data_IF_314248491166
#
_entry.id   IF_314248491166
#
_cell.length_a   1.000
_cell.length_b   1.000
_cell.length_c   1.000
_cell.angle_alpha   90.00
_cell.angle_beta   90.00
_cell.angle_gamma   90.00
#
_symmetry.space_group_name_H-M   'P 1'
#
loop_
_entity.id
_entity.type
_entity.pdbx_description
1 polymer ?
#
# COMPACT_ATOMS: atom_id res chain seq x y z
N UNK A 1 -4.12 -13.46 -1.26
CA UNK A 1 -3.90 -12.80 -3.01
C UNK A 1 -2.59 -11.68 -2.13
N UNK A 2 -1.96 -11.24 -3.22
CA UNK A 2 -0.62 -10.23 -2.61
C UNK A 2 -0.77 -9.05 -3.35
N UNK A 3 -0.88 -8.02 -3.15
CA UNK A 3 -0.74 -6.89 -4.33
C UNK A 3 0.18 -5.82 -4.03
N UNK A 4 0.71 -5.28 -5.18
CA UNK A 4 1.86 -4.15 -5.41
C UNK A 4 1.36 -3.27 -6.39
N UNK A 5 1.44 -2.18 -5.44
CA UNK A 5 1.00 -0.61 -5.81
C UNK A 5 2.68 0.13 -6.16
N UNK A 6 2.25 0.75 -7.75
CA UNK A 6 3.51 0.82 -8.03
C UNK A 6 3.10 2.57 -8.61
N UNK A 7 3.61 3.47 -8.72
CA UNK A 7 3.02 4.85 -9.82
C UNK A 7 4.73 4.49 -11.24
N UNK A 8 5.54 3.64 -10.93
CA UNK A 8 6.54 3.68 -12.07
C UNK A 8 6.32 2.32 -13.17
N UNK A 9 6.33 2.76 -14.30
CA UNK A 9 5.36 1.47 -15.42
C UNK A 9 6.55 0.78 -15.68
N UNK A 10 7.64 0.93 -15.24
CA UNK A 10 9.07 -0.20 -15.44
C UNK A 10 8.78 -1.64 -14.79
N UNK A 11 8.16 -1.10 -13.49
CA UNK A 11 7.74 -1.64 -11.95
C UNK A 11 6.91 -2.41 -12.56
N UNK A 12 5.54 -1.89 -12.97
CA UNK A 12 4.00 -2.13 -13.69
C UNK A 12 4.54 -3.31 -14.41
N UNK A 13 5.29 -3.20 -15.81
CA UNK A 13 5.71 -3.83 -16.62
C UNK A 13 6.49 -5.54 -16.25
N UNK A 14 7.70 -5.40 -15.38
CA UNK A 14 8.23 -6.45 -14.95
C UNK A 14 7.01 -7.40 -14.04
N UNK A 15 6.24 -6.85 -13.01
CA UNK A 15 5.20 -7.32 -12.59
C UNK A 15 4.49 -8.42 -13.56
N UNK A 16 4.10 -7.73 -14.38
CA UNK A 16 2.76 -8.98 -15.60
C UNK A 16 4.13 -9.62 -16.04
N UNK A 17 5.01 -9.38 -16.21
CA UNK A 17 6.15 -10.58 -16.74
C UNK A 17 6.17 -11.61 -15.96
N UNK A 18 5.87 -11.24 -14.40
CA UNK A 18 5.75 -12.38 -12.79
C UNK A 18 4.87 -12.22 -13.19
N UNK A 19 3.32 -12.32 -13.71
CA UNK A 19 2.30 -13.28 -13.35
C UNK A 19 1.36 -12.16 -12.25
N UNK A 20 1.69 -11.34 -12.48
CA UNK A 20 0.92 -9.68 -11.42
C UNK A 20 -0.58 -10.08 -12.75
N UNK A 21 -1.55 -9.22 -12.53
CA UNK A 21 -2.69 -8.73 -13.34
C UNK A 21 -2.63 -7.19 -12.81
N UNK A 22 -3.15 -6.35 -14.21
CA UNK A 22 -3.25 -5.14 -13.47
C UNK A 22 -4.92 -4.93 -13.18
N UNK A 23 -4.64 -4.03 -12.23
CA UNK A 23 -6.41 -4.62 -11.41
C UNK A 23 -6.83 -2.91 -11.24
N UNK A 24 -6.64 -1.96 -11.90
CA UNK A 24 -6.45 -0.85 -12.22
C UNK A 24 -5.51 0.31 -11.82
N UNK A 25 -6.25 1.61 -11.69
CA UNK A 25 -5.64 2.59 -10.81
C UNK A 25 -6.10 2.67 -9.83
N UNK A 26 -5.32 2.45 -8.26
CA UNK A 26 -6.04 2.65 -6.86
C UNK A 26 -6.44 3.68 -6.37
N UNK A 27 -5.55 4.85 -6.70
CA UNK A 27 -5.76 5.99 -6.39
C UNK A 27 -4.59 7.74 -7.10
N UNK A 28 -4.85 8.17 -6.83
CA UNK A 28 -3.42 9.56 -7.56
C UNK A 28 -2.97 9.81 -5.85
N UNK A 29 -1.96 10.06 -6.31
CA UNK A 29 -1.23 10.26 -5.64
C UNK A 29 0.15 11.40 -5.77
N UNK A 30 0.88 11.74 -5.11
CA UNK A 30 2.14 13.28 -5.46
C UNK A 30 3.57 11.99 -5.35
N UNK A 31 4.12 12.59 -6.85
CA UNK A 31 5.22 12.07 -6.83
C UNK A 31 6.69 12.58 -6.46
N UNK A 32 6.15 14.06 -5.44
CA UNK A 32 7.28 14.47 -4.81
C UNK A 32 6.64 15.09 -3.89
N UNK A 33 7.12 15.83 -2.40
CA UNK A 33 6.69 16.29 -1.14
C UNK A 33 5.87 17.46 -1.64
N UNK A 34 4.93 17.58 -1.34
CA UNK A 34 4.03 18.60 -1.38
C UNK A 34 4.07 19.22 -0.17
N UNK A 35 2.91 20.79 0.04
CA UNK A 35 2.50 20.52 1.49
C UNK A 35 1.49 19.75 1.82
N UNK A 36 1.74 19.65 3.45
CA UNK A 36 1.06 18.72 4.41
C UNK A 36 0.65 17.21 3.64
N UNK A 37 2.00 17.06 2.39
CA UNK A 37 2.36 15.34 2.29
C UNK A 37 3.08 14.93 3.17
N UNK A 38 3.26 13.96 3.44
CA UNK A 38 4.21 12.71 3.93
C UNK A 38 4.57 11.76 2.98
N UNK A 39 6.07 10.92 3.10
CA UNK A 39 6.44 9.75 2.31
C UNK A 39 5.67 8.63 2.69
N UNK A 40 5.14 8.18 1.83
CA UNK A 40 4.89 6.83 1.79
C UNK A 40 5.41 5.29 1.36
N UNK A 41 6.51 4.97 2.41
CA UNK A 41 7.40 4.13 2.05
C UNK A 41 7.03 2.32 1.95
N UNK A 42 7.43 2.30 0.76
CA UNK A 42 7.01 0.80 0.51
C UNK A 42 8.11 -0.49 1.36
N UNK A 43 8.13 -1.53 1.83
CA UNK A 43 8.71 -2.63 2.20
C UNK A 43 8.31 -3.65 1.56
N UNK A 44 8.89 -4.18 1.11
CA UNK A 44 8.37 -5.37 0.27
C UNK A 44 9.27 -6.65 1.14
N UNK A 45 8.58 -7.85 1.51
CA UNK A 45 8.66 -9.29 2.13
C UNK A 45 9.36 -10.13 1.05
N UNK A 46 10.42 -10.43 1.13
CA UNK A 46 10.82 -11.41 -0.18
C UNK A 46 10.54 -12.80 0.39
N UNK A 47 9.85 -13.17 1.56
CA UNK A 47 9.75 -14.63 2.28
C UNK A 47 7.99 -14.92 1.57
N UNK A 48 7.15 -13.78 2.04
CA UNK A 48 5.84 -13.77 1.64
C UNK A 48 5.51 -13.25 0.71
N UNK A 49 6.19 -12.49 -0.18
CA UNK A 49 6.27 -11.92 -1.91
C UNK A 49 5.29 -10.35 -0.85
N UNK A 50 5.02 -10.12 -0.22
CA UNK A 50 4.33 -8.84 0.28
C UNK A 50 4.75 -7.82 0.04
N UNK A 51 3.94 -6.79 -0.23
CA UNK A 51 4.33 -5.56 -0.10
C UNK A 51 3.50 -4.67 1.14
N UNK A 52 3.87 -4.09 2.28
CA UNK A 52 3.93 -3.19 2.99
C UNK A 52 4.14 -1.87 2.80
N UNK A 53 2.99 -1.21 2.73
CA UNK A 53 3.48 0.51 2.33
C UNK A 53 2.63 1.03 4.25
N UNK A 54 3.32 2.13 4.39
CA UNK A 54 3.42 2.93 5.30
C UNK A 54 3.82 4.52 5.16
N UNK A 55 3.38 5.32 5.94
CA UNK A 55 3.78 6.73 7.01
C UNK A 55 4.36 6.95 7.82
N UNK A 56 4.41 5.38 8.36
CA UNK A 56 4.97 5.32 9.85
C UNK A 56 6.06 4.79 9.25
N UNK A 57 7.43 5.45 9.77
CA UNK A 57 9.10 4.93 9.68
C UNK A 57 9.57 4.44 10.43
N UNK A 58 8.68 4.21 11.65
CA UNK A 58 9.22 2.98 12.93
C UNK A 58 8.31 1.91 12.17
N UNK A 59 7.29 1.62 11.91
CA UNK A 59 6.80 0.64 11.53
C UNK A 59 7.47 -0.19 10.00
N UNK A 60 8.23 0.96 8.98
CA UNK A 60 8.75 0.05 8.65
C UNK A 60 10.40 -0.12 9.08
N UNK A 61 10.88 0.49 9.91
CA UNK A 61 12.20 -0.01 10.67
C UNK A 61 11.89 -1.54 11.27
N UNK A 62 10.83 -1.37 11.82
CA UNK A 62 10.31 -2.71 12.31
C UNK A 62 10.39 -3.62 11.32
N UNK A 63 10.03 -3.40 10.52
CA UNK A 63 9.70 -4.53 9.15
C UNK A 63 10.69 -4.68 8.96
N UNK A 64 12.02 -4.09 8.55
CA UNK A 64 13.41 -4.18 8.08
C UNK A 64 14.18 -5.17 9.21
N UNK A 65 13.70 -4.39 9.80
CA UNK A 65 14.90 -5.52 11.36
C UNK A 65 13.99 -6.74 12.12
N UNK A 66 12.59 -7.14 12.06
CA UNK A 66 12.28 -8.27 11.88
C UNK A 66 11.80 -9.22 10.94
N UNK A 67 12.88 -9.04 9.97
CA UNK A 67 12.96 -9.59 8.40
C UNK A 67 14.11 -9.79 7.51
N UNK A 68 15.03 -10.47 7.68
CA UNK A 68 16.16 -10.80 6.87
C UNK A 68 15.64 -10.30 5.42
N UNK A 69 14.53 -11.35 5.30
CA UNK A 69 13.84 -11.31 3.47
C UNK A 69 13.49 -9.52 3.17
N UNK A 70 12.95 -8.66 4.00
CA UNK A 70 12.49 -7.69 3.70
C UNK A 70 13.82 -6.64 3.12
N UNK A 71 12.77 -6.10 2.03
CA UNK A 71 13.83 -4.99 1.32
C UNK A 71 13.06 -3.70 1.48
N UNK A 72 13.75 -2.85 1.36
CA UNK A 72 13.32 -1.04 1.59
C UNK A 72 13.20 -0.90 -0.13
N UNK A 73 12.32 -0.53 -0.13
CA UNK A 73 11.81 -0.03 -1.89
C UNK A 73 11.93 1.04 -1.81
N UNK A 74 11.79 2.13 -0.62
CA UNK A 74 12.24 3.49 -1.03
C UNK A 74 10.48 4.18 -0.25
N UNK A 75 10.69 5.66 -1.26
CA UNK A 75 9.15 6.30 -1.00
C UNK A 75 9.12 5.90 -2.55
N UNK A 76 7.42 4.97 -2.06
CA UNK A 76 6.47 5.00 -3.00
C UNK A 76 5.86 6.04 -3.99
N UNK A 77 5.21 6.97 -2.54
CA UNK A 77 4.38 8.24 -3.09
C UNK A 77 4.44 9.20 -2.16
N UNK A 78 3.65 10.25 -2.05
CA UNK A 78 3.74 11.11 -0.96
C UNK A 78 2.42 11.27 -0.66
N UNK A 79 1.89 11.36 0.27
CA UNK A 79 0.51 11.17 0.63
C UNK A 79 -0.16 12.35 1.63
N UNK A 80 -1.31 12.47 1.82
CA UNK A 80 -1.72 13.13 3.33
C UNK A 80 -1.44 12.64 4.10
N UNK A 81 -0.74 13.12 5.79
CA UNK A 81 -1.27 11.82 6.59
C UNK A 81 -2.28 12.24 7.54
N UNK A 82 -3.16 13.13 7.59
CA UNK A 82 -4.13 13.61 7.75
C UNK A 82 -5.08 14.28 6.72
N UNK A 83 -6.55 13.76 7.47
CA UNK A 83 -7.77 14.23 6.85
C UNK A 83 -7.59 15.80 5.94
N UNK A 84 -7.66 16.14 4.81
CA UNK A 84 -7.51 17.44 3.94
C UNK A 84 -8.96 17.92 3.02
N UNK A 85 -9.42 18.87 2.85
CA UNK A 85 -10.64 18.90 1.76
C UNK A 85 -10.33 18.14 0.81
N UNK A 86 -10.96 17.47 0.13
CA UNK A 86 -10.33 16.13 -1.19
C UNK A 86 -10.22 15.58 -1.04
N UNK A 87 -9.58 15.17 0.27
CA UNK A 87 -8.67 13.62 0.68
C UNK A 87 -9.51 12.48 0.96
N UNK A 88 -9.26 11.55 0.33
CA UNK A 88 -9.85 10.37 0.33
C UNK A 88 -9.10 9.74 1.03
N UNK A 89 -10.09 8.66 1.91
CA UNK A 89 -9.30 7.23 3.07
C UNK A 89 -7.99 6.37 2.00
N UNK A 90 -7.37 6.23 2.48
CA UNK A 90 -6.42 4.92 1.85
C UNK A 90 -6.90 4.28 3.00
N UNK A 91 -7.53 3.41 2.61
CA UNK A 91 -8.12 1.65 4.23
C UNK A 91 -6.75 0.92 4.10
N UNK A 92 -6.29 0.19 4.78
CA UNK A 92 -5.37 -0.69 4.63
C UNK A 92 -5.55 -1.87 5.57
N UNK A 93 -6.13 -2.98 4.80
CA UNK A 93 -5.88 -4.51 5.65
C UNK A 93 -5.13 -5.39 5.22
N UNK A 94 -4.96 -6.67 6.34
CA UNK A 94 -4.43 -7.47 6.81
C UNK A 94 -4.85 -8.49 6.55
N UNK A 95 -4.83 -9.71 5.66
CA UNK A 95 -5.02 -11.14 6.01
C UNK A 95 -4.02 -11.90 6.46
N UNK A 96 -4.42 -11.86 7.54
CA UNK A 96 -3.14 -13.32 8.50
C UNK A 96 -3.34 -14.99 7.75
N UNK A 97 -4.02 -15.40 7.05
CA UNK A 97 -3.70 -16.42 6.31
C UNK A 97 -2.38 -15.83 5.16
N UNK A 98 -2.89 -15.66 4.29
CA UNK A 98 -1.90 -15.32 3.33
C UNK A 98 -1.11 -14.35 4.01
N UNK A 99 -0.76 -13.58 4.97
CA UNK A 99 0.39 -12.74 5.38
C UNK A 99 0.50 -11.39 4.54
N UNK A 100 -0.57 -11.00 3.63
CA UNK A 100 -1.04 -9.90 2.39
C UNK A 100 -1.24 -8.86 3.49
N UNK A 101 -1.15 -7.26 2.64
CA UNK A 101 -1.40 -6.41 2.60
C UNK A 101 -2.66 -6.08 1.12
N UNK A 102 -3.51 -5.21 1.83
CA UNK A 102 -4.56 -4.56 0.61
C UNK A 102 -4.62 -3.10 0.86
N UNK A 103 -5.09 -2.31 -0.42
CA UNK A 103 -5.06 -0.91 0.08
C UNK A 103 -6.25 -0.64 -0.84
N UNK A 104 -7.24 -0.47 -0.37
CA UNK A 104 -8.23 0.38 -1.07
C UNK A 104 -8.93 1.85 -0.56
N UNK A 105 -9.35 2.58 -1.57
CA UNK A 105 -9.97 3.78 -1.56
C UNK A 105 -11.39 3.90 -1.43
N UNK A 106 -12.14 2.66 -1.74
CA UNK A 106 -13.37 2.15 -2.15
C UNK A 106 -13.73 1.39 -0.84
N UNK A 107 -15.17 1.85 -0.03
CA UNK A 107 -15.54 1.54 0.90
C UNK A 107 -16.17 0.04 0.64
N UNK A 108 -16.88 0.12 -0.32
CA UNK A 108 -17.64 -1.33 -0.62
C UNK A 108 -16.80 -2.50 -0.87
N UNK A 109 -15.45 -2.03 -1.17
CA UNK A 109 -14.09 -3.19 -1.61
C UNK A 109 -13.47 -3.90 -0.16
N UNK A 110 -13.30 -2.57 0.55
CA UNK A 110 -12.89 -3.17 2.23
C UNK A 110 -14.09 -3.47 2.79
N UNK A 111 -15.21 -3.33 2.62
CA UNK A 111 -16.45 -4.09 3.74
C UNK A 111 -16.47 -5.40 2.77
N UNK A 112 -16.17 -5.74 1.42
CA UNK A 112 -16.50 -7.01 1.16
C UNK A 112 -14.97 -8.20 1.32
N UNK A 113 -14.20 -7.49 1.50
CA UNK A 113 -12.45 -7.92 1.93
C UNK A 113 -12.58 -8.57 3.52
N UNK A 114 -13.62 -7.57 3.99
CA UNK A 114 -13.39 -7.85 5.33
C UNK A 114 -14.68 -9.06 5.43
N UNK A 115 -15.72 -9.23 5.23
CA UNK A 115 -16.70 -9.93 5.33
C UNK A 115 -16.49 -11.50 3.96
N UNK A 116 -15.87 -11.39 2.95
CA UNK A 116 -15.74 -12.50 2.62
C UNK A 116 -14.15 -12.82 2.17
N UNK A 117 -13.27 -11.87 1.99
CA UNK A 117 -12.16 -12.29 1.43
C UNK A 117 -10.90 -12.22 2.68
N UNK A 118 -11.65 -12.86 3.70
CA UNK A 118 -10.57 -12.85 5.08
C UNK A 118 -9.42 -12.04 5.52
N UNK A 119 -10.26 -10.84 5.20
CA UNK A 119 -9.15 -9.38 5.40
C UNK A 119 -9.45 -9.04 6.86
N UNK A 120 -8.45 -8.54 7.79
CA UNK A 120 -8.50 -7.56 9.18
C UNK A 120 -8.36 -6.32 8.55
N UNK A 121 -9.41 -5.54 8.84
CA UNK A 121 -9.45 -3.91 8.90
C UNK A 121 -8.25 -3.80 9.75
N UNK A 122 -7.21 -2.69 9.01
CA UNK A 122 -6.29 -2.35 9.77
C UNK A 122 -6.25 -1.03 10.14
N UNK A 123 -6.26 -0.08 9.67
CA UNK A 123 -6.02 1.47 9.99
C UNK A 123 -6.04 2.26 8.35
N UNK A 124 -6.40 3.67 8.74
CA UNK A 124 -6.58 4.64 7.47
C UNK A 124 -4.70 4.69 7.29
N UNK A 125 -4.34 4.65 6.16
CA UNK A 125 -2.96 4.39 5.49
C UNK A 125 -2.42 5.59 5.67
N UNK A 126 -3.51 6.39 5.35
CA UNK A 126 -3.43 7.97 5.02
C UNK A 126 -4.40 8.19 4.34
N UNK A 127 -4.35 9.43 3.41
CA UNK A 127 -5.26 10.22 2.72
C UNK A 127 -4.72 10.63 1.21
N UNK A 128 -5.13 10.19 0.04
CA UNK A 128 -5.15 10.34 -1.11
C UNK A 128 -5.54 11.08 -2.36
N UNK A 129 -5.46 11.11 -3.03
CA UNK A 129 -6.38 11.89 -4.41
C UNK A 129 -7.24 10.79 -5.16
N UNK A 130 -8.38 11.33 -5.74
CA UNK A 130 -9.82 10.01 -6.18
C UNK A 130 -9.02 9.72 -7.66
N UNK A 131 -8.99 8.26 -7.78
CA UNK A 131 -8.63 8.10 -9.57
C UNK A 131 -9.47 8.85 -10.43
#
# INVERSE_FOLDING_TARGET
EHYLYTTSQLVTSRALDHGYEFDGVAARVFATEQPSTVAFHHVFNGDTRDSFYTTDVHARDAALSRNPAAIDKGVAAYIFSRRVCGGTPLYRLYNRATQGHFYTIEERERDEAVSDGGYEYSVIAGFVLRK
#
